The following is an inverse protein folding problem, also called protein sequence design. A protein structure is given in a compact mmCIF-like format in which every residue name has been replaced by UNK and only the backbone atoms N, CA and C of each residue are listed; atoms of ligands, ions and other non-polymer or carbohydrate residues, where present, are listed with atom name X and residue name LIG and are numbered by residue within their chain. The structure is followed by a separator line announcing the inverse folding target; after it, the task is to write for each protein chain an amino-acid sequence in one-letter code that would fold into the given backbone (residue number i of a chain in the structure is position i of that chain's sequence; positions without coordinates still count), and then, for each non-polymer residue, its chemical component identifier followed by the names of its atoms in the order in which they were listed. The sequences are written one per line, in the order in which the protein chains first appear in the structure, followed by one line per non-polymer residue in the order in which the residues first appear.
data_IF_183624942563
#
_entry.id   IF_183624942563
#
_cell.length_a   1.000
_cell.length_b   1.000
_cell.length_c   1.000
_cell.angle_alpha   90.00
_cell.angle_beta   90.00
_cell.angle_gamma   90.00
#
_symmetry.space_group_name_H-M   'P 1'
#
loop_
_entity.id
_entity.type
_entity.pdbx_description
1 polymer ?
#
# COMPACT_ATOMS: atom_id res chain seq x y z
N UNK A 1 62.39 5.59 -19.10
CA UNK A 1 60.95 5.06 -19.69
C UNK A 1 60.39 5.26 -18.60
N UNK A 2 59.47 6.72 -19.14
CA UNK A 2 57.91 6.83 -18.02
C UNK A 2 57.39 4.92 -17.69
N UNK A 3 57.09 4.89 -16.44
CA UNK A 3 56.22 3.86 -16.18
C UNK A 3 54.72 4.10 -16.54
N UNK A 4 54.26 3.18 -17.43
CA UNK A 4 52.84 3.18 -17.76
C UNK A 4 52.08 2.93 -16.42
N UNK A 5 51.32 4.16 -15.75
CA UNK A 5 50.15 3.63 -15.01
C UNK A 5 49.07 2.67 -15.41
N UNK A 6 48.94 1.97 -14.56
CA UNK A 6 47.79 0.45 -14.72
C UNK A 6 46.55 1.71 -15.33
N UNK A 7 45.72 0.91 -16.30
CA UNK A 7 44.47 1.81 -16.54
C UNK A 7 43.27 1.38 -14.78
N UNK A 8 43.01 2.35 -14.30
CA UNK A 8 41.92 2.69 -13.45
C UNK A 8 40.61 1.75 -13.91
N UNK A 9 40.36 0.21 -14.03
CA UNK A 9 39.36 -0.49 -13.88
C UNK A 9 38.83 -0.56 -12.30
N UNK A 10 37.53 0.62 -12.55
CA UNK A 10 37.02 0.44 -11.18
C UNK A 10 35.74 0.88 -11.45
N UNK A 11 34.64 0.54 -12.58
CA UNK A 11 33.46 0.33 -12.34
C UNK A 11 32.45 0.65 -11.37
N UNK A 12 31.72 1.38 -10.61
CA UNK A 12 31.28 1.54 -9.30
C UNK A 12 30.60 0.43 -9.32
N UNK A 13 30.66 -0.57 -8.44
CA UNK A 13 29.98 -2.50 -8.23
C UNK A 13 28.52 -1.91 -8.28
N UNK A 14 27.96 -2.48 -8.22
CA UNK A 14 26.17 -2.23 -8.31
C UNK A 14 25.98 -2.46 -7.18
N UNK A 15 25.57 -1.92 -6.05
CA UNK A 15 24.85 -2.31 -5.12
C UNK A 15 23.66 -3.47 -4.74
N UNK A 16 23.91 -4.64 -3.79
CA UNK A 16 23.15 -5.75 -3.81
C UNK A 16 21.91 -4.82 -3.30
N UNK A 17 20.41 -4.84 -3.65
CA UNK A 17 19.30 -4.38 -3.54
C UNK A 17 18.28 -5.66 -3.74
N UNK A 18 17.52 -5.40 -3.18
CA UNK A 18 15.96 -6.51 -3.10
C UNK A 18 14.68 -5.40 -2.39
N UNK A 19 14.40 -5.76 -3.80
CA UNK A 19 12.63 -5.18 -3.91
C UNK A 19 11.29 -6.01 -4.30
N UNK A 20 10.67 -5.78 -3.25
CA UNK A 20 9.29 -6.50 -3.20
C UNK A 20 8.23 -5.66 -4.56
N UNK A 21 7.59 -6.45 -4.92
CA UNK A 21 6.48 -5.77 -5.99
C UNK A 21 5.17 -6.74 -5.19
N UNK A 22 4.98 -5.20 -4.10
CA UNK A 22 3.85 -5.16 -3.37
C UNK A 22 2.47 -5.36 -3.91
N UNK A 23 2.22 -4.99 -5.32
CA UNK A 23 1.25 -5.53 -6.09
C UNK A 23 0.78 -6.83 -6.59
N UNK A 24 2.00 -7.44 -6.22
CA UNK A 24 2.06 -8.84 -6.73
C UNK A 24 1.92 -9.59 -5.94
N UNK A 25 2.23 -9.43 -4.00
CA UNK A 25 2.19 -10.25 -3.03
C UNK A 25 0.23 -11.14 -2.67
N UNK A 26 0.43 -12.03 -2.80
CA UNK A 26 -0.53 -12.95 -2.59
C UNK A 26 -0.27 -13.44 -1.01
N UNK A 27 -1.00 -13.12 -0.56
CA UNK A 27 -1.44 -13.57 1.04
C UNK A 27 -2.20 -14.98 1.03
N UNK A 28 -2.84 -15.37 0.33
CA UNK A 28 -3.52 -16.58 0.34
C UNK A 28 -3.10 -17.69 -0.85
N UNK A 29 -2.52 -17.16 -1.47
CA UNK A 29 -1.79 -18.35 -2.49
C UNK A 29 -0.58 -18.32 -2.18
N UNK A 30 -0.09 -17.94 -0.70
CA UNK A 30 1.25 -17.74 -0.50
C UNK A 30 2.49 -17.39 -1.28
N UNK A 31 2.16 -16.68 -2.11
CA UNK A 31 3.33 -16.57 -2.85
C UNK A 31 3.52 -14.48 -3.10
N UNK A 32 4.94 -14.25 -3.25
CA UNK A 32 5.47 -12.58 -3.88
C UNK A 32 6.47 -12.92 -5.12
N UNK A 33 6.38 -11.90 -5.46
CA UNK A 33 7.16 -11.52 -6.50
C UNK A 33 8.44 -10.51 -6.23
N UNK A 34 9.58 -10.56 -6.50
CA UNK A 34 11.07 -9.44 -6.07
C UNK A 34 11.78 -10.02 -7.13
N UNK A 35 12.49 -8.29 -6.97
CA UNK A 35 13.49 -8.18 -8.16
C UNK A 35 14.98 -7.63 -7.49
N UNK A 36 16.34 -8.28 -7.94
CA UNK A 36 17.30 -7.50 -7.06
C UNK A 36 18.49 -6.86 -8.20
N UNK A 37 19.41 -6.03 -7.77
CA UNK A 37 20.36 -5.39 -8.51
C UNK A 37 21.20 -6.24 -9.06
N UNK A 38 21.51 -7.86 -8.78
CA UNK A 38 22.70 -8.64 -8.63
C UNK A 38 21.82 -9.49 -8.88
N UNK A 39 22.87 -10.45 -9.89
CA UNK A 39 22.24 -12.23 -9.76
C UNK A 39 22.23 -12.64 -8.01
N UNK A 40 21.60 -13.50 -7.49
CA UNK A 40 21.25 -14.18 -6.38
C UNK A 40 21.63 -15.41 -6.10
N UNK A 41 22.65 -16.20 -5.36
CA UNK A 41 22.83 -17.49 -5.04
C UNK A 41 21.14 -18.17 -4.37
N UNK A 42 20.10 -17.65 -3.44
CA UNK A 42 19.35 -17.35 -3.05
C UNK A 42 18.59 -16.36 -1.96
N UNK A 43 17.52 -16.73 -1.78
CA UNK A 43 16.20 -16.15 -0.72
C UNK A 43 15.69 -17.01 0.27
N UNK A 44 16.43 -16.42 1.04
CA UNK A 44 15.23 -17.04 2.25
C UNK A 44 14.11 -16.51 3.10
N UNK A 45 12.73 -16.97 2.79
CA UNK A 45 11.81 -16.32 3.66
C UNK A 45 11.56 -16.76 5.04
N UNK A 46 11.14 -16.04 6.00
CA UNK A 46 10.52 -16.13 7.06
C UNK A 46 9.30 -15.20 7.25
N UNK A 47 8.16 -16.30 7.53
CA UNK A 47 6.55 -15.94 7.76
C UNK A 47 6.15 -15.90 9.14
N UNK A 48 6.33 -14.34 9.69
CA UNK A 48 5.46 -14.59 11.00
C UNK A 48 3.84 -14.45 11.63
N UNK A 49 3.47 -15.10 11.96
CA UNK A 49 1.60 -14.98 12.31
C UNK A 49 1.70 -13.69 13.33
N UNK A 50 0.30 -13.48 13.59
CA UNK A 50 0.26 -12.58 14.58
C UNK A 50 0.17 -12.34 16.21
N UNK A 51 0.09 -14.40 16.19
CA UNK A 51 1.02 -14.48 17.75
C UNK A 51 2.73 -14.26 17.56
N UNK A 52 3.33 -14.02 16.81
CA UNK A 52 4.64 -14.46 16.56
C UNK A 52 4.65 -15.74 16.39
N UNK A 53 4.13 -16.68 15.84
CA UNK A 53 4.72 -17.87 15.59
C UNK A 53 4.94 -17.65 14.12
N UNK A 54 6.11 -18.85 13.96
CA UNK A 54 6.92 -19.07 12.81
C UNK A 54 5.77 -19.56 11.63
N UNK A 55 5.03 -19.05 10.98
CA UNK A 55 4.37 -19.80 10.14
C UNK A 55 5.36 -20.64 8.62
N UNK A 56 5.91 -20.15 8.08
CA UNK A 56 6.97 -20.64 7.30
C UNK A 56 8.59 -20.05 7.33
N UNK A 57 9.32 -21.09 6.97
CA UNK A 57 10.63 -20.26 7.16
C UNK A 57 10.93 -21.59 5.78
N UNK A 58 11.68 -20.87 4.84
CA UNK A 58 12.30 -22.10 3.67
C UNK A 58 13.15 -21.33 2.59
N UNK A 59 14.05 -21.71 1.33
CA UNK A 59 15.04 -21.54 0.84
C UNK A 59 14.71 -21.49 -0.62
N UNK A 60 15.04 -20.49 -1.19
CA UNK A 60 15.03 -20.68 -2.53
C UNK A 60 16.44 -20.26 -3.47
N UNK A 61 16.32 -21.20 -3.92
CA UNK A 61 17.38 -21.14 -5.21
C UNK A 61 17.16 -20.15 -6.34
N UNK A 62 18.50 -19.47 -6.76
CA UNK A 62 17.91 -18.68 -7.80
C UNK A 62 19.71 -18.23 -8.98
N UNK A 63 20.49 -19.19 -8.74
CA UNK A 63 21.33 -19.03 -9.37
C UNK A 63 21.48 -19.49 -10.75
N UNK A 64 22.12 -18.61 -11.73
CA UNK A 64 21.99 -18.39 -13.41
C UNK A 64 20.56 -17.61 -13.19
N UNK A 65 20.13 -16.99 -12.33
CA UNK A 65 19.07 -15.97 -12.82
C UNK A 65 19.94 -14.40 -13.20
N UNK A 66 19.54 -13.73 -14.00
CA UNK A 66 20.23 -12.94 -14.32
C UNK A 66 19.19 -11.63 -13.68
N UNK A 67 20.41 -10.50 -13.35
CA UNK A 67 19.54 -9.79 -12.53
C UNK A 67 18.43 -9.07 -13.13
N UNK A 68 18.13 -8.49 -11.92
CA UNK A 68 16.51 -7.58 -12.58
C UNK A 68 15.43 -8.36 -12.76
N UNK A 69 15.15 -9.95 -13.31
CA UNK A 69 14.63 -10.77 -12.67
C UNK A 69 14.05 -11.17 -12.04
N UNK A 70 12.37 -11.37 -12.39
CA UNK A 70 11.31 -11.50 -11.68
C UNK A 70 11.64 -12.80 -10.95
N UNK A 71 12.05 -12.82 -9.50
CA UNK A 71 11.98 -13.42 -8.60
C UNK A 71 10.29 -14.16 -8.10
N UNK A 72 10.05 -15.03 -7.89
CA UNK A 72 8.48 -15.94 -7.78
C UNK A 72 9.35 -16.34 -5.85
N UNK A 73 8.71 -15.95 -5.07
CA UNK A 73 9.27 -16.63 -3.69
C UNK A 73 7.32 -17.21 -3.10
N UNK A 74 7.89 -18.01 -2.69
CA UNK A 74 6.71 -19.21 -2.63
C UNK A 74 6.76 -19.69 -1.08
N UNK A 75 5.80 -19.73 -0.30
CA UNK A 75 5.74 -20.54 1.08
C UNK A 75 4.88 -21.22 1.44
N UNK A 76 4.64 -22.20 2.42
CA UNK A 76 3.99 -23.05 2.48
C UNK A 76 3.45 -23.09 4.44
N UNK A 77 2.85 -22.40 4.70
CA UNK A 77 1.98 -22.41 5.66
C UNK A 77 2.04 -23.60 6.41
N UNK A 78 2.35 -23.32 7.75
CA UNK A 78 2.26 -24.18 9.08
C UNK A 78 0.55 -24.34 9.90
N UNK A 79 0.10 -23.54 9.39
CA UNK A 79 -1.46 -22.89 10.33
C UNK A 79 -1.98 -21.54 9.74
N UNK A 80 -3.43 -21.60 9.37
CA UNK A 80 -4.42 -20.98 8.82
C UNK A 80 -4.26 -19.53 9.35
N UNK A 81 -3.22 -18.97 10.34
CA UNK A 81 -2.98 -17.83 11.13
C UNK A 81 -2.60 -16.68 10.02
N UNK A 82 -2.92 -15.63 10.09
CA UNK A 82 -2.77 -14.14 9.53
C UNK A 82 -1.69 -13.74 9.42
N UNK A 83 -1.32 -13.84 8.17
CA UNK A 83 0.35 -13.00 8.00
C UNK A 83 0.36 -11.97 9.48
N UNK A 84 1.47 -11.48 10.23
CA UNK A 84 1.56 -10.64 10.32
C UNK A 84 3.34 -9.70 10.24
N UNK A 85 4.17 -10.82 9.44
CA UNK A 85 5.47 -10.08 9.15
C UNK A 85 5.74 -11.36 8.03
N UNK A 86 6.48 -10.76 6.98
CA UNK A 86 7.41 -11.58 5.85
C UNK A 86 8.60 -10.89 5.85
N UNK A 87 9.53 -11.73 6.28
CA UNK A 87 11.10 -11.18 6.13
C UNK A 87 11.48 -12.22 4.81
N UNK A 88 12.45 -11.27 3.80
CA UNK A 88 13.39 -12.24 2.73
C UNK A 88 15.04 -11.26 2.91
N UNK A 89 15.72 -12.77 3.22
CA UNK A 89 17.33 -12.42 3.44
C UNK A 89 17.79 -13.11 1.45
N UNK A 90 18.09 -11.91 0.99
CA UNK A 90 18.46 -12.43 -0.56
C UNK A 90 20.09 -12.19 -0.09
N UNK A 91 20.92 -13.33 -0.96
CA UNK A 91 21.99 -13.81 -0.99
C UNK A 91 22.65 -13.52 -2.47
N UNK A 92 23.82 -13.04 -2.41
CA UNK A 92 24.41 -13.03 -4.15
C UNK A 92 25.08 -14.33 -3.93
N UNK A 93 26.09 -14.22 -4.56
CA UNK A 93 27.45 -15.14 -5.48
C UNK A 93 28.28 -15.03 -4.48
N UNK A 94 28.66 -14.05 -4.04
CA UNK A 94 29.91 -13.48 -3.72
C UNK A 94 29.43 -13.54 -1.86
N UNK A 95 28.53 -14.10 -1.58
CA UNK A 95 27.65 -14.19 -0.25
C UNK A 95 27.52 -12.80 0.15
N UNK A 96 27.50 -11.86 0.13
CA UNK A 96 26.85 -10.52 0.36
C UNK A 96 25.20 -10.66 0.72
N UNK A 97 24.50 -10.14 1.56
CA UNK A 97 23.12 -10.17 1.86
C UNK A 97 22.77 -8.92 2.30
N UNK A 98 21.33 -9.01 1.78
CA UNK A 98 20.65 -8.11 1.92
C UNK A 98 19.30 -8.50 2.90
N UNK A 99 18.69 -7.74 3.32
CA UNK A 99 17.08 -8.09 4.10
C UNK A 99 16.04 -7.07 4.00
N UNK A 100 15.06 -7.64 3.57
CA UNK A 100 14.24 -6.58 3.62
C UNK A 100 12.79 -7.61 4.50
N UNK A 101 12.11 -6.37 5.09
CA UNK A 101 10.90 -7.39 5.77
C UNK A 101 9.61 -6.23 4.94
N UNK A 102 8.32 -7.35 5.11
CA UNK A 102 7.27 -6.64 4.38
C UNK A 102 6.08 -6.98 6.25
N UNK A 103 5.32 -5.85 5.95
CA UNK A 103 4.23 -5.97 7.21
C UNK A 103 3.27 -5.66 6.76
N UNK A 104 2.31 -6.82 6.31
CA UNK A 104 1.43 -6.88 5.45
C UNK A 104 -0.52 -6.30 6.20
N UNK A 105 -0.07 -5.21 6.73
CA UNK A 105 -1.09 -4.90 8.14
C UNK A 105 -1.81 -3.92 7.28
N UNK A 106 -3.43 -4.05 7.24
CA UNK A 106 -4.55 -2.73 6.76
C UNK A 106 -5.31 -3.35 7.42
N UNK A 107 -6.17 -2.28 7.54
CA UNK A 107 -7.13 -2.21 8.38
C UNK A 107 -8.08 -1.19 7.78
N UNK A 108 -9.55 -1.65 7.14
CA UNK A 108 -10.28 -1.12 6.40
C UNK A 108 -11.12 -0.48 8.11
N UNK A 109 -11.58 1.21 7.58
CA UNK A 109 -12.17 1.95 8.90
C UNK A 109 -14.12 1.34 8.62
N UNK A 110 -14.41 0.49 9.08
CA UNK A 110 -15.94 0.83 8.87
C UNK A 110 -16.93 2.56 9.42
N UNK A 111 -17.75 2.89 8.30
CA UNK A 111 -18.09 4.22 8.56
C UNK A 111 -19.03 4.19 7.65
N UNK A 112 -19.95 5.19 8.41
CA UNK A 112 -21.28 6.06 7.29
C UNK A 112 -20.83 7.27 6.31
N UNK A 113 -20.87 6.25 5.46
CA UNK A 113 -20.52 7.78 3.92
C UNK A 113 -20.79 9.00 4.52
N UNK A 114 -19.88 9.93 4.33
CA UNK A 114 -20.15 11.68 3.88
C UNK A 114 -21.16 11.76 3.14
N UNK A 115 -22.65 12.54 3.04
CA UNK A 115 -23.08 12.98 2.50
C UNK A 115 -22.51 14.41 1.60
N UNK A 116 -22.54 14.47 0.15
CA UNK A 116 -22.33 15.97 -0.28
C UNK A 116 -23.06 16.70 -1.00
N UNK A 117 -23.15 18.21 -1.26
CA UNK A 117 -24.45 18.64 -2.27
C UNK A 117 -23.74 17.86 -3.27
N UNK A 118 -24.71 17.89 -4.60
CA UNK A 118 -24.18 18.12 -6.22
C UNK A 118 -23.11 18.95 -6.63
N UNK A 119 -21.70 18.04 -6.88
CA UNK A 119 -21.00 19.06 -7.79
C UNK A 119 -19.63 19.44 -6.54
N UNK A 120 -20.08 19.25 -5.25
CA UNK A 120 -19.07 19.90 -4.27
C UNK A 120 -18.61 18.68 -3.42
N UNK A 121 -17.47 19.79 -2.17
CA UNK A 121 -16.86 18.58 -1.77
C UNK A 121 -16.42 19.63 -0.42
N UNK A 122 -17.80 20.19 -0.20
CA UNK A 122 -18.07 20.76 1.23
C UNK A 122 -18.79 20.19 2.27
N UNK A 123 -18.30 19.76 3.63
CA UNK A 123 -18.75 18.73 4.89
C UNK A 123 -19.46 19.64 5.23
N UNK A 124 -20.77 19.08 5.19
CA UNK A 124 -21.70 19.81 6.00
C UNK A 124 -21.50 19.49 7.38
N UNK A 125 -22.03 20.47 8.49
CA UNK A 125 -22.59 20.36 10.29
C UNK A 125 -22.80 19.39 10.04
N UNK A 126 -24.06 18.50 9.80
CA UNK A 126 -24.72 17.44 9.83
C UNK A 126 -23.54 16.26 9.30
N UNK A 127 -23.06 16.50 8.61
CA UNK A 127 -22.47 14.95 8.20
C UNK A 127 -20.80 14.77 9.19
N UNK A 128 -20.84 16.06 10.41
CA UNK A 128 -19.64 16.17 10.95
C UNK A 128 -19.47 14.76 12.30
N UNK A 129 -20.79 14.73 12.94
CA UNK A 129 -20.80 13.30 13.65
C UNK A 129 -20.44 11.83 13.11
N UNK A 130 -20.84 11.93 11.70
CA UNK A 130 -20.13 10.63 11.12
C UNK A 130 -18.55 10.36 11.18
N UNK A 131 -18.05 11.60 10.66
CA UNK A 131 -16.68 11.91 10.90
C UNK A 131 -15.83 11.78 12.16
N UNK A 132 -16.59 12.50 12.97
CA UNK A 132 -16.37 12.14 14.74
C UNK A 132 -16.33 10.31 14.83
N UNK A 133 -17.49 9.75 14.39
CA UNK A 133 -16.90 8.31 15.09
C UNK A 133 -16.26 7.65 14.36
N UNK A 134 -15.58 8.25 12.90
CA UNK A 134 -14.52 7.47 12.42
C UNK A 134 -13.15 7.74 12.68
N UNK A 135 -13.40 9.32 13.07
CA UNK A 135 -11.90 9.30 13.83
C UNK A 135 -11.96 8.74 15.50
N UNK A 136 -13.05 8.35 16.19
CA UNK A 136 -12.35 7.74 17.58
C UNK A 136 -12.20 6.09 16.86
N UNK A 137 -12.67 5.38 15.94
CA UNK A 137 -12.80 4.42 15.33
C UNK A 137 -10.64 4.35 15.25
N UNK A 138 -10.66 5.30 14.28
CA UNK A 138 -9.52 5.03 13.99
C UNK A 138 -7.59 5.29 15.31
N UNK A 139 -8.25 6.29 15.89
CA UNK A 139 -7.50 6.72 17.11
C UNK A 139 -7.43 5.71 18.19
N UNK A 140 -8.81 4.33 18.28
CA UNK A 140 -8.84 3.11 18.90
C UNK A 140 -7.84 2.47 18.50
N UNK A 141 -7.77 1.71 16.78
CA UNK A 141 -6.83 0.89 16.12
C UNK A 141 -5.81 1.35 16.79
N UNK A 142 -4.70 2.70 16.15
CA UNK A 142 -3.93 2.99 16.43
C UNK A 142 -3.26 2.90 18.26
N UNK A 143 -4.09 3.34 18.96
CA UNK A 143 -3.77 2.83 20.30
C UNK A 143 -3.53 1.18 21.00
N UNK A 144 -4.01 0.60 19.98
CA UNK A 144 -3.97 -0.79 19.81
C UNK A 144 -2.07 -1.14 18.90
N UNK A 145 -2.33 -0.68 18.55
CA UNK A 145 -1.02 -0.76 17.11
C UNK A 145 0.15 0.34 17.37
N UNK A 146 0.60 0.26 18.48
CA UNK A 146 1.90 1.60 18.44
C UNK A 146 3.34 0.45 18.15
N UNK A 147 3.30 -0.50 18.32
CA UNK A 147 4.07 -1.60 18.21
C UNK A 147 4.56 -1.42 16.80
N UNK A 148 3.71 -1.33 15.79
CA UNK A 148 3.88 -1.26 14.38
C UNK A 148 4.71 0.23 13.71
N UNK A 149 5.87 0.17 12.80
CA UNK A 149 5.97 1.22 12.14
C UNK A 149 4.92 2.41 11.71
N UNK A 150 5.63 3.25 11.02
CA UNK A 150 4.86 4.31 10.31
C UNK A 150 3.51 4.41 9.77
N UNK A 151 2.49 4.12 10.12
CA UNK A 151 1.33 3.89 9.92
C UNK A 151 -0.25 4.87 9.08
N UNK A 152 0.09 4.96 8.06
CA UNK A 152 -0.80 6.11 7.08
C UNK A 152 -1.95 6.04 7.05
N UNK A 153 -2.98 6.70 7.31
CA UNK A 153 -4.48 6.72 6.82
C UNK A 153 -4.47 7.19 5.55
N UNK A 154 -5.07 6.36 4.53
CA UNK A 154 -5.42 6.29 3.05
C UNK A 154 -6.83 6.36 3.24
N UNK A 155 -7.52 7.75 2.56
CA UNK A 155 -8.45 7.94 2.03
C UNK A 155 -8.90 7.99 0.75
N UNK A 156 -9.64 7.22 0.06
CA UNK A 156 -9.72 6.54 -1.50
C UNK A 156 -11.44 7.41 -1.68
N UNK A 157 -11.22 8.09 -2.26
CA UNK A 157 -13.18 8.69 -2.49
C UNK A 157 -13.69 8.01 -4.36
N UNK A 158 -14.65 7.56 -4.28
CA UNK A 158 -15.70 7.00 -5.31
C UNK A 158 -16.58 7.82 -5.89
N UNK A 159 -16.49 7.51 -6.74
CA UNK A 159 -18.19 8.23 -7.70
C UNK A 159 -18.84 7.10 -8.29
N UNK A 160 -20.25 6.81 -8.60
CA UNK A 160 -21.11 6.33 -9.07
C UNK A 160 -21.11 6.86 -11.02
N UNK A 161 -21.15 6.07 -11.74
CA UNK A 161 -21.02 6.54 -13.32
C UNK A 161 -21.68 7.28 -13.58
N UNK A 162 -22.53 8.29 -13.66
CA UNK A 162 -22.89 9.05 -13.51
C UNK A 162 -22.14 10.21 -13.97
N UNK A 163 -22.34 11.47 -15.15
CA UNK A 163 -21.99 12.10 -15.47
C UNK A 163 -20.13 11.76 -16.58
N UNK A 164 -19.29 12.88 -16.42
CA UNK A 164 -18.05 12.68 -17.29
C UNK A 164 -16.77 11.78 -16.13
N UNK A 165 -16.44 10.79 -16.88
CA UNK A 165 -15.77 10.46 -15.76
C UNK A 165 -14.38 10.93 -15.40
N UNK A 166 -13.49 12.13 -15.72
CA UNK A 166 -12.96 13.62 -15.68
C UNK A 166 -13.37 13.96 -14.71
N UNK A 167 -14.60 14.51 -14.64
CA UNK A 167 -15.63 15.02 -13.47
C UNK A 167 -15.45 14.35 -12.21
N UNK A 168 -15.95 13.31 -12.49
CA UNK A 168 -15.77 12.18 -11.54
C UNK A 168 -14.66 11.99 -10.58
N UNK A 169 -13.75 11.81 -11.58
CA UNK A 169 -12.19 12.10 -10.99
C UNK A 169 -12.15 12.96 -10.59
N UNK A 170 -12.28 14.27 -10.64
CA UNK A 170 -11.91 15.27 -10.34
C UNK A 170 -12.63 15.45 -9.12
N UNK A 171 -13.93 15.25 -8.50
CA UNK A 171 -15.30 15.29 -7.90
C UNK A 171 -14.52 14.46 -6.30
N UNK A 172 -14.24 13.06 -6.85
CA UNK A 172 -14.09 12.28 -5.71
C UNK A 172 -12.46 12.41 -5.18
N UNK A 173 -11.30 13.25 -5.91
CA UNK A 173 -10.52 13.66 -5.09
C UNK A 173 -10.48 14.44 -4.31
N UNK A 174 -11.49 15.91 -4.72
CA UNK A 174 -11.52 16.83 -3.62
C UNK A 174 -12.64 16.27 -2.59
N UNK A 175 -13.45 15.55 -2.39
CA UNK A 175 -13.99 14.99 -1.38
C UNK A 175 -13.14 14.35 -0.53
N UNK A 176 -12.09 13.43 -0.95
CA UNK A 176 -11.09 12.85 -0.37
C UNK A 176 -10.46 13.68 0.31
N UNK A 177 -9.54 14.86 -0.20
CA UNK A 177 -8.94 15.71 0.43
C UNK A 177 -9.94 16.66 1.47
N UNK A 178 -10.91 16.77 1.33
CA UNK A 178 -11.66 17.79 2.54
C UNK A 178 -11.69 16.86 3.62
N UNK A 179 -11.79 15.39 3.22
CA UNK A 179 -12.04 14.72 4.86
C UNK A 179 -10.66 14.47 5.26
N UNK A 180 -9.89 14.41 4.07
CA UNK A 180 -7.99 14.36 5.04
C UNK A 180 -7.64 15.46 6.00
N UNK A 181 -8.37 16.33 4.86
CA UNK A 181 -8.09 18.13 5.77
C UNK A 181 -9.00 18.12 7.42
N UNK A 182 -10.20 17.63 7.05
CA UNK A 182 -10.88 17.31 8.13
C UNK A 182 -10.38 16.34 9.41
N UNK A 183 -9.99 15.58 9.10
CA UNK A 183 -9.19 14.89 10.21
C UNK A 183 -7.91 15.22 10.66
N UNK A 184 -6.82 16.17 10.31
CA UNK A 184 -5.64 16.98 10.54
C UNK A 184 -6.40 17.60 11.23
N UNK A 185 -7.39 18.69 11.01
CA UNK A 185 -7.94 20.02 11.72
C UNK A 185 -8.13 19.18 12.79
N UNK A 186 -8.92 17.57 13.34
CA UNK A 186 -9.29 17.09 14.31
C UNK A 186 -8.23 17.17 15.21
N UNK A 187 -7.45 17.09 15.21
CA UNK A 187 -6.31 16.83 15.59
C UNK A 187 -5.50 15.28 15.38
N UNK A 188 -5.35 14.10 14.34
CA UNK A 188 -4.89 13.34 13.73
C UNK A 188 -3.75 13.64 13.53
N UNK A 189 -2.33 12.97 14.18
CA UNK A 189 -1.33 13.83 13.85
C UNK A 189 -0.26 12.24 13.10
N UNK A 190 -0.92 11.47 12.98
CA UNK A 190 -0.35 10.45 11.61
C UNK A 190 -0.23 10.76 10.28
N UNK A 191 0.75 10.14 9.48
CA UNK A 191 0.56 10.47 7.77
C UNK A 191 -1.20 10.37 7.44
N UNK A 192 -1.53 11.09 6.54
CA UNK A 192 -2.99 10.66 5.74
C UNK A 192 -2.57 10.91 4.40
N UNK A 193 -2.58 10.17 3.22
CA UNK A 193 -2.62 10.37 2.19
C UNK A 193 -4.51 10.26 1.46
N UNK A 194 -4.34 10.62 0.31
CA UNK A 194 -5.81 10.48 -0.35
C UNK A 194 -5.71 10.53 -1.60
N UNK A 195 -6.64 9.91 -2.39
CA UNK A 195 -6.69 10.10 -3.91
C UNK A 195 -8.40 10.08 -4.15
N UNK A 196 -8.80 10.25 -5.22
CA UNK A 196 -10.23 10.23 -6.11
C UNK A 196 -9.69 9.21 -7.33
N UNK A 197 -10.98 8.22 -6.73
CA UNK A 197 -10.63 6.75 -7.99
C UNK A 197 -11.75 7.10 -9.36
N UNK A 198 -13.02 8.28 -8.88
CA UNK A 198 -13.90 8.22 -9.36
C UNK A 198 -14.24 7.00 -9.63
N UNK A 199 -15.31 6.43 -10.99
CA UNK A 199 -16.16 5.15 -11.51
C UNK A 199 -15.03 4.29 -11.75
N UNK A 200 -13.47 4.41 -11.32
CA UNK A 200 -12.23 3.25 -11.82
C UNK A 200 -12.70 2.07 -10.99
N UNK A 201 -13.07 2.35 -9.64
CA UNK A 201 -13.20 1.10 -8.85
C UNK A 201 -14.63 1.44 -7.89
N UNK A 202 -15.39 0.82 -8.69
CA UNK A 202 -16.86 0.57 -8.88
C UNK A 202 -17.10 -0.96 -7.42
N UNK A 203 -18.15 -0.23 -6.42
CA UNK A 203 -18.09 -1.35 -5.62
C UNK A 203 -19.45 -2.23 -6.16
N UNK A 204 -20.07 -1.90 -7.23
CA UNK A 204 -21.42 -2.04 -7.62
C UNK A 204 -21.11 -2.03 -8.96
N UNK A 205 -21.05 -2.65 -9.78
CA UNK A 205 -20.53 -2.76 -11.25
C UNK A 205 -21.81 -2.36 -11.99
N UNK A 206 -21.72 -1.05 -12.66
CA UNK A 206 -22.77 -0.94 -13.43
C UNK A 206 -22.69 -0.17 -14.43
N UNK A 207 -23.51 0.03 -16.03
CA UNK A 207 -23.51 0.39 -17.09
C UNK A 207 -22.88 1.88 -16.53
N UNK A 208 -22.58 2.37 -17.96
CA UNK A 208 -22.56 4.33 -17.74
C UNK A 208 -24.03 5.03 -17.33
N UNK A 209 -23.98 6.30 -16.50
CA UNK A 209 -24.99 7.16 -16.37
C UNK A 209 -26.03 6.36 -15.89
N UNK A 210 -25.47 5.58 -14.50
CA UNK A 210 -26.40 4.72 -13.37
C UNK A 210 -26.25 4.94 -12.35
N UNK A 211 -27.16 5.71 -11.32
CA UNK A 211 -27.45 6.18 -10.41
C UNK A 211 -27.12 4.98 -9.47
N UNK A 212 -25.95 4.88 -8.33
CA UNK A 212 -26.06 3.53 -7.97
C UNK A 212 -25.24 4.12 -6.53
N UNK A 213 -26.42 4.78 -5.60
CA UNK A 213 -25.62 5.33 -3.91
C UNK A 213 -24.48 4.60 -3.63
N UNK A 214 -24.40 3.39 -3.18
CA UNK A 214 -23.46 2.66 -2.76
C UNK A 214 -21.74 2.72 -3.56
N UNK A 215 -21.91 3.41 -4.84
CA UNK A 215 -20.44 3.64 -5.42
C UNK A 215 -20.14 5.36 -4.81
N UNK A 216 -21.04 6.05 -4.67
CA UNK A 216 -20.61 7.34 -3.62
C UNK A 216 -20.37 7.12 -2.88
N UNK A 217 -18.86 6.79 -2.44
CA UNK A 217 -18.18 6.59 -0.84
C UNK A 217 -16.94 6.60 -1.09
N UNK A 218 -16.59 7.03 0.21
CA UNK A 218 -15.00 6.98 0.59
C UNK A 218 -14.69 5.76 1.20
N UNK A 219 -13.52 4.98 0.98
CA UNK A 219 -12.83 4.40 2.05
C UNK A 219 -12.00 4.75 2.47
N UNK A 220 -11.71 4.24 4.12
CA UNK A 220 -10.30 4.84 5.10
C UNK A 220 -9.54 3.71 5.15
N UNK A 221 -8.63 3.40 5.31
CA UNK A 221 -7.92 2.29 5.32
C UNK A 221 -6.60 3.19 6.12
N UNK A 222 -6.74 2.14 7.50
CA UNK A 222 -4.79 2.36 7.84
C UNK A 222 -4.19 1.42 7.91
N UNK A 223 -2.98 1.44 6.87
CA UNK A 223 -2.11 0.77 6.24
C UNK A 223 -0.70 1.53 6.74
N UNK A 224 0.33 0.43 6.91
CA UNK A 224 2.31 0.87 6.59
C UNK A 224 2.38 0.97 4.59
N UNK A 225 2.02 0.43 3.59
CA UNK A 225 2.07 0.52 2.46
C UNK A 225 0.82 1.03 2.23
N UNK A 226 0.60 1.70 0.54
CA UNK A 226 -0.21 2.26 -0.28
C UNK A 226 -1.46 0.98 -0.21
N UNK A 227 -2.23 0.65 -0.06
CA UNK A 227 -3.67 0.29 -0.72
C UNK A 227 -3.55 -0.05 -1.92
N UNK A 228 -3.66 -1.52 -2.41
CA UNK A 228 -3.81 -1.83 -3.40
C UNK A 228 -5.76 -1.89 -3.62
N UNK A 229 -6.06 -1.19 -4.64
CA UNK A 229 -7.69 -1.28 -5.13
C UNK A 229 -7.75 -2.09 -6.73
N UNK A 230 -8.76 -2.84 -6.86
CA UNK A 230 -9.56 -2.93 -8.06
C UNK A 230 -9.68 -1.68 -8.90
N UNK A 231 -9.00 -1.65 -9.88
CA UNK A 231 -9.67 -0.68 -10.69
C UNK A 231 -9.30 -1.14 -12.36
N UNK A 232 -10.21 -0.21 -13.12
CA UNK A 232 -10.34 -0.45 -14.57
C UNK A 232 -9.08 0.90 -15.25
N UNK A 233 -7.69 0.35 -15.53
CA UNK A 233 -7.16 1.07 -16.47
C UNK A 233 -6.56 2.21 -15.89
N UNK A 234 -6.73 2.31 -14.38
CA UNK A 234 -6.61 3.50 -13.61
C UNK A 234 -5.21 3.12 -12.53
N UNK A 235 -4.41 3.74 -12.21
CA UNK A 235 -3.33 3.99 -11.64
C UNK A 235 -3.23 4.85 -10.29
N UNK A 236 -3.48 4.95 -9.66
CA UNK A 236 -3.43 5.25 -7.92
C UNK A 236 -2.20 6.19 -8.06
N UNK A 237 -2.65 7.55 -7.74
CA UNK A 237 -1.24 8.54 -7.10
C UNK A 237 -1.43 9.02 -5.45
N UNK A 238 -1.35 8.65 -5.12
CA UNK A 238 -1.46 8.73 -3.25
C UNK A 238 -0.99 10.53 -3.20
N UNK A 239 -2.20 11.14 -2.60
CA UNK A 239 -1.66 12.23 -2.49
C UNK A 239 -1.40 12.17 -1.15
N UNK A 240 0.14 12.96 -0.66
CA UNK A 240 0.38 13.14 1.43
C UNK A 240 -0.46 14.48 1.70
N UNK A 241 -1.27 14.34 2.46
CA UNK A 241 -2.05 15.88 2.77
C UNK A 241 -0.79 16.29 3.52
N UNK A 242 -0.10 17.14 2.83
CA UNK A 242 0.91 18.10 3.55
C UNK A 242 0.09 18.86 5.12
N UNK A 243 1.21 19.00 5.81
CA UNK A 243 1.03 19.74 6.79
C UNK A 243 0.81 21.56 6.26
N UNK A 244 -0.49 22.20 6.19
CA UNK A 244 -0.04 23.63 6.07
C UNK A 244 0.67 24.21 6.75
N UNK A 245 1.72 25.43 6.17
CA UNK A 245 2.92 25.58 7.05
C UNK A 245 2.42 26.52 8.15
#
# INVERSE_FOLDING_TARGET
MPLDDPPAQGGAEVPLKLEIDKSKVDLKGHKLEARATRELSKIEIKVLGESGAVLAQQEHGFAGTPAGTVLEVTWTPSSEETVARIELIARDLQRNWVGVALIPWSVSIPHQDVNFKTGSADIQDSEKAKLEASYTKVTEILSKHQDLGTITLFIAGHTDTVGRSEDNLRLSLRRAQAISAWFRKRGLTLPIAYEGFGESSLLVKTADNVDEARNRRVDYILSLDEPVFKTTGFKPSWKRLTTAP
#
